data_IF_024232254269
#
_entry.id   IF_024232254269
#
_cell.length_a   1.000
_cell.length_b   1.000
_cell.length_c   1.000
_cell.angle_alpha   90.00
_cell.angle_beta   90.00
_cell.angle_gamma   90.00
#
_symmetry.space_group_name_H-M   'P 1'
#
loop_
_entity.id
_entity.type
_entity.pdbx_description
1 polymer ?
#
# COMPACT_ATOMS: atom_id res chain seq x y z
N UNK A 1 33.12 21.64 17.53
CA UNK A 1 32.82 20.63 16.00
C UNK A 1 31.67 20.37 16.33
N UNK A 2 30.76 20.13 15.37
CA UNK A 2 29.47 19.32 15.25
C UNK A 2 30.05 18.28 14.74
N UNK A 3 29.65 16.80 15.23
CA UNK A 3 29.93 15.32 14.44
C UNK A 3 29.18 15.64 13.22
N UNK A 4 30.02 14.60 12.14
CA UNK A 4 29.15 14.50 10.94
C UNK A 4 27.99 14.00 11.22
N UNK A 5 26.78 14.21 10.41
CA UNK A 5 25.58 13.12 10.16
C UNK A 5 26.11 11.36 9.85
N UNK A 6 27.28 11.36 9.23
CA UNK A 6 27.60 10.01 8.98
C UNK A 6 28.27 9.22 10.56
N UNK A 7 28.70 10.11 11.06
CA UNK A 7 29.41 10.00 12.35
C UNK A 7 28.05 9.70 13.62
N UNK A 8 27.11 9.70 13.81
CA UNK A 8 25.76 10.21 14.17
C UNK A 8 24.93 8.74 14.09
N UNK A 9 24.92 8.57 12.45
CA UNK A 9 24.54 7.34 11.70
C UNK A 9 25.03 6.16 12.79
N UNK A 10 26.66 6.35 12.53
CA UNK A 10 27.50 4.87 12.60
C UNK A 10 27.39 4.32 14.26
N UNK A 11 26.55 5.08 14.95
CA UNK A 11 26.82 5.43 16.39
C UNK A 11 25.84 4.50 16.54
N UNK A 12 24.78 4.94 16.13
CA UNK A 12 23.01 4.63 16.23
C UNK A 12 22.85 3.27 15.82
N UNK A 13 23.78 2.63 14.54
CA UNK A 13 23.62 1.11 13.98
C UNK A 13 24.55 0.30 14.67
N UNK A 14 25.90 0.86 15.78
CA UNK A 14 26.18 0.34 16.42
C UNK A 14 25.85 -0.14 17.47
N UNK A 15 24.84 0.87 18.02
CA UNK A 15 24.02 0.38 19.22
C UNK A 15 23.29 -0.54 19.28
N UNK A 16 22.92 -0.93 18.11
CA UNK A 16 21.88 -1.78 18.17
C UNK A 16 22.02 -3.57 17.63
N UNK A 17 23.41 -3.94 17.62
CA UNK A 17 23.79 -5.29 17.85
C UNK A 17 25.24 -5.56 18.76
N UNK A 18 24.72 -6.25 19.75
CA UNK A 18 25.74 -6.64 21.15
C UNK A 18 26.23 -7.74 19.95
N UNK A 19 27.60 -8.36 19.85
CA UNK A 19 28.51 -9.16 19.26
C UNK A 19 28.15 -10.89 19.99
N UNK A 20 27.73 -11.25 18.80
CA UNK A 20 27.61 -13.17 19.41
C UNK A 20 28.06 -13.93 18.05
N UNK A 21 28.89 -14.79 18.38
CA UNK A 21 29.82 -15.45 17.12
C UNK A 21 29.11 -16.25 16.30
N UNK A 22 29.90 -16.78 15.40
CA UNK A 22 30.06 -17.34 14.30
C UNK A 22 29.27 -18.84 14.56
N UNK A 23 28.09 -19.43 13.98
CA UNK A 23 28.64 -20.40 12.72
C UNK A 23 27.33 -20.25 11.93
N UNK A 24 27.14 -21.28 10.87
CA UNK A 24 26.47 -21.29 9.89
C UNK A 24 25.24 -22.77 10.25
N UNK A 25 24.19 -22.49 10.30
CA UNK A 25 23.29 -23.63 10.49
C UNK A 25 21.49 -23.26 10.22
N UNK A 26 21.14 -23.53 8.97
CA UNK A 26 19.67 -22.79 8.66
C UNK A 26 18.87 -23.29 9.53
N UNK A 27 18.25 -22.38 10.20
CA UNK A 27 17.10 -22.40 10.96
C UNK A 27 16.12 -21.20 10.14
N UNK A 28 15.40 -22.03 9.46
CA UNK A 28 13.92 -21.99 9.03
C UNK A 28 13.08 -22.13 10.77
N UNK A 29 11.92 -21.73 11.23
CA UNK A 29 11.68 -21.27 12.18
C UNK A 29 11.61 -20.11 13.39
N UNK A 30 11.55 -18.95 12.93
CA UNK A 30 10.70 -17.89 13.73
C UNK A 30 9.57 -17.75 13.37
N UNK A 31 8.10 -18.43 14.02
CA UNK A 31 6.86 -17.47 14.11
C UNK A 31 7.03 -15.93 13.87
N UNK A 32 6.93 -15.36 12.99
CA UNK A 32 7.16 -13.88 12.78
C UNK A 32 6.34 -13.27 13.28
N UNK A 33 6.44 -12.35 13.91
CA UNK A 33 5.28 -11.03 13.74
C UNK A 33 4.74 -10.93 12.66
N UNK A 34 3.05 -11.61 12.39
CA UNK A 34 3.06 -11.93 10.78
C UNK A 34 2.57 -10.44 10.27
N UNK A 35 3.23 -9.61 9.67
CA UNK A 35 3.25 -8.41 9.30
C UNK A 35 2.94 -8.51 7.76
N UNK A 36 1.84 -8.25 7.61
CA UNK A 36 0.56 -7.76 6.24
C UNK A 36 1.01 -6.89 5.83
N UNK A 37 1.22 -6.96 4.25
CA UNK A 37 1.57 -5.95 2.98
C UNK A 37 0.25 -5.25 2.90
N UNK A 38 -0.12 -4.14 2.88
CA UNK A 38 -0.62 -3.22 2.22
C UNK A 38 -0.51 -2.55 1.20
N UNK A 39 -1.40 -2.87 -0.23
CA UNK A 39 -1.23 -2.71 -1.22
C UNK A 39 -2.19 -1.92 -2.00
N UNK A 40 -1.81 -0.93 -2.59
CA UNK A 40 -2.90 -0.01 -3.68
C UNK A 40 -3.17 -1.03 -5.20
N UNK A 41 -4.06 -1.51 -5.12
CA UNK A 41 -4.54 -1.98 -6.10
C UNK A 41 -5.55 -1.65 -7.26
N UNK A 42 -5.05 -1.52 -8.43
CA UNK A 42 -5.33 -1.08 -9.72
C UNK A 42 -6.20 -1.77 -10.89
N UNK A 43 -7.44 -1.25 -11.06
CA UNK A 43 -8.45 -2.08 -11.65
C UNK A 43 -7.79 -1.75 -13.79
N UNK A 44 -7.97 -2.68 -14.73
CA UNK A 44 -8.11 -1.88 -15.81
C UNK A 44 -8.83 -1.07 -16.60
N UNK A 45 -8.44 0.12 -17.25
CA UNK A 45 -9.58 0.88 -17.82
C UNK A 45 -10.39 -0.22 -18.68
N UNK A 46 -11.75 0.58 -18.58
CA UNK A 46 -13.06 -0.13 -19.15
C UNK A 46 -13.69 -1.24 -18.90
N UNK A 47 -13.03 -1.68 -17.23
CA UNK A 47 -14.31 -2.11 -16.17
C UNK A 47 -15.15 -0.95 -16.21
N UNK A 48 -16.53 -1.48 -15.29
CA UNK A 48 -17.53 -0.45 -15.02
C UNK A 48 -17.73 0.03 -14.17
N UNK A 49 -16.34 0.55 -13.39
CA UNK A 49 -15.68 1.22 -12.09
C UNK A 49 -14.06 2.08 -12.97
N UNK A 50 -14.29 2.52 -13.77
CA UNK A 50 -13.05 2.86 -14.71
C UNK A 50 -12.24 3.78 -13.93
N UNK A 51 -12.80 4.19 -12.96
CA UNK A 51 -11.89 5.02 -11.98
C UNK A 51 -11.67 4.48 -10.19
N UNK A 52 -11.54 3.36 -10.50
CA UNK A 52 -11.22 2.44 -8.93
C UNK A 52 -10.01 2.13 -9.07
N UNK A 53 -9.08 2.69 -7.76
CA UNK A 53 -8.02 2.01 -6.60
C UNK A 53 -8.52 1.51 -5.53
N UNK A 54 -7.81 0.77 -5.23
CA UNK A 54 -8.59 0.46 -3.63
C UNK A 54 -7.03 0.23 -2.90
N UNK A 55 -7.33 -0.18 -1.79
CA UNK A 55 -6.54 -0.72 -0.73
C UNK A 55 -6.53 -1.83 -0.50
N UNK A 56 -5.44 -2.61 -0.47
CA UNK A 56 -5.86 -4.40 -0.07
C UNK A 56 -4.87 -4.45 1.22
N UNK A 57 -4.95 -5.43 1.83
CA UNK A 57 -3.86 -5.95 2.98
C UNK A 57 -4.43 -7.37 2.86
N UNK A 58 -3.28 -7.74 2.19
CA UNK A 58 -2.84 -9.24 1.75
C UNK A 58 -2.30 -9.91 3.16
N UNK A 59 -3.56 -10.75 3.52
CA UNK A 59 -3.55 -11.79 4.95
C UNK A 59 -3.13 -12.83 4.65
N UNK A 60 -2.74 -13.63 3.33
CA UNK A 60 -2.34 -14.60 3.07
C UNK A 60 -2.00 -14.73 1.46
N UNK A 61 -0.46 -14.60 0.93
CA UNK A 61 0.38 -13.84 0.18
C UNK A 61 0.12 -15.83 -0.75
N UNK A 62 -0.41 -16.57 -0.04
CA UNK A 62 0.25 -17.72 -0.54
C UNK A 62 -0.81 -18.41 -1.44
N UNK A 63 -2.19 -18.26 -0.72
CA UNK A 63 -3.68 -17.82 -1.15
C UNK A 63 -4.15 -17.08 -1.75
N UNK A 64 -3.26 -15.17 -2.05
CA UNK A 64 -3.60 -14.13 -2.46
C UNK A 64 -5.05 -13.49 -2.26
N UNK A 65 -5.17 -14.24 -1.09
CA UNK A 65 -6.82 -14.00 -0.08
C UNK A 65 -6.25 -12.40 0.98
N UNK A 66 -7.21 -11.36 0.35
CA UNK A 66 -7.13 -9.88 0.74
C UNK A 66 -8.32 -9.27 1.50
N UNK A 67 -8.03 -8.36 2.79
CA UNK A 67 -9.20 -7.70 2.65
C UNK A 67 -8.97 -6.15 1.74
N UNK A 68 -10.03 -6.08 1.09
CA UNK A 68 -10.53 -4.74 0.17
C UNK A 68 -11.21 -3.96 0.95
N UNK A 69 -10.23 -2.60 0.55
CA UNK A 69 -11.13 -1.20 0.60
C UNK A 69 -11.56 -0.57 -0.21
N UNK A 70 -12.54 -0.53 -0.53
CA UNK A 70 -12.70 0.32 -2.15
C UNK A 70 -12.87 1.66 -1.96
N UNK A 71 -12.20 2.50 -2.37
CA UNK A 71 -12.92 3.47 -2.95
C UNK A 71 -13.86 3.41 -4.48
N UNK A 72 -15.26 4.28 -4.05
CA UNK A 72 -16.40 4.87 -4.94
C UNK A 72 -16.80 5.81 -4.83
N UNK A 73 -17.40 6.39 -6.34
CA UNK A 73 -18.03 7.28 -6.07
C UNK A 73 -19.76 7.00 -5.76
N UNK A 74 -20.39 6.71 -4.16
CA UNK A 74 -21.61 5.84 -4.08
C UNK A 74 -22.21 7.43 -4.02
N UNK A 75 -23.76 6.63 -4.33
CA UNK A 75 -24.73 7.64 -4.39
C UNK A 75 -25.19 7.14 -3.08
N UNK A 76 -25.94 8.65 -1.88
CA UNK A 76 -26.39 8.36 -0.80
C UNK A 76 -27.79 7.95 -0.93
N UNK A 77 -28.90 7.37 -0.13
CA UNK A 77 -30.31 7.09 0.22
C UNK A 77 -30.87 8.05 -0.52
N UNK A 78 -30.37 9.24 -0.67
CA UNK A 78 -31.05 10.06 -1.15
C UNK A 78 -30.85 10.94 -2.89
N UNK A 79 -30.34 9.85 -3.68
CA UNK A 79 -29.33 10.10 -4.80
C UNK A 79 -28.51 10.97 -5.34
N UNK A 80 -27.96 11.23 -3.59
CA UNK A 80 -26.68 12.67 -4.01
C UNK A 80 -24.87 11.60 -3.50
N UNK A 81 -24.69 11.79 -4.93
CA UNK A 81 -23.23 11.71 -4.82
C UNK A 81 -22.48 12.05 -3.40
N UNK A 82 -22.31 10.86 -2.24
CA UNK A 82 -22.04 10.78 -1.17
C UNK A 82 -20.53 9.94 -1.37
N UNK A 83 -19.48 10.74 -1.35
CA UNK A 83 -18.51 9.74 -1.84
C UNK A 83 -18.11 9.03 -0.28
N UNK A 84 -17.67 8.01 -0.14
CA UNK A 84 -17.50 7.25 0.54
C UNK A 84 -16.42 5.80 0.25
N UNK A 85 -15.84 5.51 1.30
CA UNK A 85 -15.03 4.31 1.49
C UNK A 85 -16.41 2.92 1.31
N UNK A 86 -16.65 2.48 0.09
CA UNK A 86 -18.12 2.02 0.58
C UNK A 86 -17.38 0.09 0.58
N UNK A 87 -17.60 -0.91 0.92
CA UNK A 87 -17.59 -2.19 0.92
C UNK A 87 -16.91 -2.73 1.04
N UNK A 88 -16.42 -3.35 2.03
CA UNK A 88 -15.08 -4.46 2.62
C UNK A 88 -15.59 -5.51 2.04
N UNK A 89 -14.46 -5.62 1.23
CA UNK A 89 -14.81 -7.64 1.13
C UNK A 89 -13.77 -8.17 1.35
N UNK A 90 -14.18 -8.78 2.89
CA UNK A 90 -13.61 -9.74 3.82
C UNK A 90 -12.15 -10.40 3.44
N UNK A 91 -12.64 -11.25 2.25
CA UNK A 91 -12.14 -12.58 1.74
C UNK A 91 -11.96 -12.21 0.26
N UNK A 92 -11.37 -11.09 -0.59
CA UNK A 92 -11.93 -11.25 -1.69
C UNK A 92 -10.38 -12.24 -1.82
N UNK A 93 -10.13 -12.62 -3.03
CA UNK A 93 -9.10 -13.24 -3.93
C UNK A 93 -8.58 -12.67 -5.37
N UNK A 94 -6.84 -12.70 -5.20
CA UNK A 94 -6.45 -11.90 -6.19
C UNK A 94 -6.04 -12.86 -7.04
N UNK A 95 -6.44 -13.44 -7.27
CA UNK A 95 -5.93 -14.69 -8.54
C UNK A 95 -6.50 -14.15 -10.01
N UNK A 96 -5.97 -14.68 -10.96
CA UNK A 96 -6.27 -14.64 -12.33
C UNK A 96 -7.59 -14.11 -13.15
N UNK A 97 -8.66 -14.41 -12.10
CA UNK A 97 -9.79 -14.36 -12.31
C UNK A 97 -10.43 -13.24 -11.82
N UNK A 98 -9.59 -12.12 -10.75
CA UNK A 98 -10.04 -11.06 -10.11
C UNK A 98 -9.98 -9.96 -11.11
N UNK A 99 -10.81 -9.00 -11.03
CA UNK A 99 -10.46 -7.93 -12.47
C UNK A 99 -9.68 -6.48 -11.20
N UNK A 100 -8.89 -7.23 -10.74
CA UNK A 100 -7.34 -6.25 -10.68
C UNK A 100 -6.38 -6.94 -11.58
N UNK A 101 -5.45 -6.07 -12.04
CA UNK A 101 -4.34 -6.10 -12.61
C UNK A 101 -3.01 -6.29 -11.90
N UNK A 102 -2.76 -5.57 -10.64
CA UNK A 102 -1.93 -5.63 -9.96
C UNK A 102 -1.59 -4.17 -8.96
N UNK A 103 -0.86 -4.17 -8.80
CA UNK A 103 -0.80 -3.02 -7.51
C UNK A 103 0.57 -2.95 -6.92
N UNK A 104 1.19 -1.73 -5.72
CA UNK A 104 1.77 -1.06 -5.14
C UNK A 104 1.72 -1.42 -3.68
N UNK A 105 2.62 -1.68 -3.36
CA UNK A 105 2.83 -1.93 -2.00
C UNK A 105 3.30 -0.74 -1.43
N UNK A 106 2.54 -0.44 -0.81
CA UNK A 106 3.04 0.74 0.02
C UNK A 106 3.49 0.53 1.57
N UNK A 107 3.59 -0.43 2.58
CA UNK A 107 3.83 -0.49 3.85
C UNK A 107 3.15 -1.92 4.13
N UNK A 108 2.95 -1.69 5.35
CA UNK A 108 3.12 -3.31 6.08
C UNK A 108 2.25 -2.75 7.56
N UNK A 109 1.53 -3.97 7.85
CA UNK A 109 0.87 -3.62 9.20
C UNK A 109 1.03 -5.14 9.94
N UNK A 110 0.55 -4.98 11.22
CA UNK A 110 1.15 -6.57 11.74
C UNK A 110 -0.27 -6.75 11.96
N UNK A 111 -0.53 -7.94 11.81
CA UNK A 111 -1.76 -8.38 11.98
C UNK A 111 -2.68 -8.45 13.31
N UNK A 112 -2.22 -7.85 14.25
CA UNK A 112 -2.96 -7.26 15.40
C UNK A 112 -3.54 -5.85 15.10
N UNK A 113 -3.33 -5.51 14.45
CA UNK A 113 -3.13 -4.22 13.92
C UNK A 113 -4.69 -3.70 12.79
N UNK A 114 -4.88 -5.03 12.82
CA UNK A 114 -5.77 -5.28 11.23
C UNK A 114 -6.86 -4.56 11.71
N UNK A 115 -7.80 -4.41 12.79
CA UNK A 115 -8.69 -3.70 13.32
C UNK A 115 -8.88 -2.46 13.13
N UNK A 116 -7.60 -1.89 13.75
CA UNK A 116 -6.84 -0.56 13.87
C UNK A 116 -6.94 0.08 12.30
N UNK A 117 -6.65 -0.45 11.80
CA UNK A 117 -6.32 -0.49 10.28
C UNK A 117 -7.60 -0.01 9.28
N UNK A 118 -8.60 -1.31 9.89
CA UNK A 118 -10.02 -1.42 9.48
C UNK A 118 -10.92 0.44 10.32
N UNK A 119 -10.43 0.28 11.40
CA UNK A 119 -11.27 1.33 11.85
C UNK A 119 -10.95 2.95 11.48
N UNK A 120 -9.50 2.68 11.10
CA UNK A 120 -8.88 4.06 10.43
C UNK A 120 -9.37 4.77 9.15
N UNK A 121 -9.74 3.40 8.30
CA UNK A 121 -10.53 3.25 6.83
C UNK A 121 -12.24 3.79 6.73
N UNK A 122 -12.26 3.13 7.93
CA UNK A 122 -14.27 2.88 7.50
C UNK A 122 -14.49 3.72 8.78
N UNK A 123 -13.49 4.65 9.58
CA UNK A 123 -13.96 5.73 10.93
C UNK A 123 -14.59 6.80 10.16
N UNK A 124 -15.30 7.12 11.33
CA UNK A 124 -15.89 8.68 10.94
C UNK A 124 -14.85 9.71 11.54
N UNK A 125 -13.34 9.73 11.79
CA UNK A 125 -12.38 9.76 11.57
C UNK A 125 -11.26 10.16 10.45
N UNK A 126 -11.99 9.34 8.92
CA UNK A 126 -11.50 9.48 7.78
C UNK A 126 -11.54 11.19 7.67
N UNK A 127 -10.80 11.86 6.53
CA UNK A 127 -11.24 13.34 6.27
C UNK A 127 -12.25 13.04 5.19
N UNK A 128 -14.02 14.17 5.40
CA UNK A 128 -14.62 13.90 5.33
C UNK A 128 -14.65 14.23 3.67
N UNK A 129 -15.23 14.02 2.22
CA UNK A 129 -15.10 14.33 0.90
C UNK A 129 -15.04 15.63 0.92
N UNK A 130 -14.18 16.27 0.40
CA UNK A 130 -13.89 17.51 -0.01
C UNK A 130 -14.49 17.70 -1.45
N UNK A 131 -15.58 17.91 -1.83
CA UNK A 131 -16.15 18.35 -3.28
C UNK A 131 -15.63 17.07 -4.31
N UNK A 132 -17.11 17.23 -5.29
CA UNK A 132 -17.40 17.08 -6.36
C UNK A 132 -15.67 16.38 -7.73
N UNK A 133 -14.46 16.63 -6.86
CA UNK A 133 -13.16 16.88 -7.71
C UNK A 133 -11.94 16.16 -7.40
N UNK A 134 -12.41 15.18 -6.70
CA UNK A 134 -11.29 14.25 -6.03
C UNK A 134 -11.65 12.94 -6.93
N UNK A 135 -10.40 12.73 -7.75
CA UNK A 135 -10.09 11.31 -8.51
C UNK A 135 -9.90 9.99 -7.62
N UNK A 136 -10.13 9.16 -8.01
CA UNK A 136 -9.61 7.65 -6.68
C UNK A 136 -8.27 7.31 -6.17
N UNK A 137 -7.75 8.40 -7.20
CA UNK A 137 -6.03 8.51 -6.94
C UNK A 137 -5.99 9.28 -5.96
N UNK A 138 -6.56 10.75 -5.84
CA UNK A 138 -6.54 11.94 -5.05
C UNK A 138 -7.21 11.19 -3.20
N UNK A 139 -8.07 10.32 -3.54
CA UNK A 139 -8.50 9.50 -2.64
C UNK A 139 -7.70 8.55 -1.89
N UNK A 140 -6.93 7.35 -2.77
CA UNK A 140 -5.85 6.68 -2.15
C UNK A 140 -4.89 7.18 -1.93
N UNK A 141 -4.34 8.93 -2.26
CA UNK A 141 -3.29 9.40 -1.87
C UNK A 141 -3.58 10.19 -0.24
N UNK A 142 -4.89 10.43 -0.29
CA UNK A 142 -5.23 10.95 1.18
C UNK A 142 -5.01 9.89 2.26
N UNK A 143 -5.45 8.49 1.79
CA UNK A 143 -5.86 7.54 2.82
C UNK A 143 -4.53 7.52 3.28
N UNK A 144 -3.21 6.97 2.55
CA UNK A 144 -2.19 7.05 2.45
C UNK A 144 -1.86 7.74 3.86
N UNK A 145 -2.34 8.79 3.53
CA UNK A 145 -1.73 10.40 4.34
C UNK A 145 -2.34 10.21 5.62
N UNK A 146 -3.19 9.48 5.66
CA UNK A 146 -4.73 9.50 6.81
C UNK A 146 -3.41 8.31 7.54
N UNK A 147 -3.36 7.32 7.25
CA UNK A 147 -2.61 6.43 7.91
C UNK A 147 -1.45 6.68 8.18
N UNK A 148 -0.60 7.39 7.46
CA UNK A 148 0.77 7.91 7.91
C UNK A 148 0.39 8.38 9.81
N UNK A 149 -0.40 9.43 9.20
CA UNK A 149 -0.92 9.80 10.67
C UNK A 149 -1.58 9.33 12.22
N UNK A 150 -1.86 8.25 11.60
CA UNK A 150 -2.48 7.02 12.80
C UNK A 150 -1.29 6.17 13.13
N UNK A 151 -0.23 6.80 12.15
CA UNK A 151 1.04 5.54 12.71
C UNK A 151 1.39 4.31 12.29
N UNK A 152 0.64 4.08 10.71
CA UNK A 152 0.89 2.80 10.37
C UNK A 152 2.30 3.35 9.39
N UNK A 153 3.14 1.87 9.53
CA UNK A 153 4.37 2.18 8.21
C UNK A 153 3.99 2.00 7.18
N UNK A 154 4.43 3.42 6.58
CA UNK A 154 3.87 3.49 5.21
C UNK A 154 5.21 3.72 4.91
N UNK A 155 5.91 3.54 3.73
CA UNK A 155 7.03 3.78 2.77
C UNK A 155 6.67 5.17 2.01
N UNK A 156 6.08 6.04 2.26
CA UNK A 156 5.95 7.47 1.80
C UNK A 156 7.04 8.77 2.20
N UNK A 157 8.16 8.43 2.89
CA UNK A 157 8.54 9.20 3.49
C UNK A 157 9.31 9.76 2.70
N UNK A 158 8.88 11.16 2.68
CA UNK A 158 9.63 12.40 2.00
C UNK A 158 9.45 12.55 0.74
N UNK A 159 8.52 12.19 0.41
CA UNK A 159 7.68 12.45 -1.03
C UNK A 159 6.68 13.12 -0.87
N UNK A 160 6.61 14.38 -1.76
CA UNK A 160 5.28 15.10 -1.35
C UNK A 160 4.25 14.66 -2.03
N UNK A 161 3.05 14.99 -2.17
CA UNK A 161 1.60 14.68 -2.99
C UNK A 161 1.79 14.14 -4.22
N UNK A 162 2.51 15.51 -4.84
CA UNK A 162 2.64 15.12 -6.39
C UNK A 162 3.21 14.05 -6.70
N UNK A 163 4.60 13.91 -5.89
CA UNK A 163 5.00 12.78 -6.30
C UNK A 163 4.96 11.61 -5.97
N UNK A 164 4.16 11.53 -4.73
CA UNK A 164 3.69 10.21 -4.45
C UNK A 164 2.65 9.67 -5.56
N UNK A 165 1.89 10.68 -6.10
CA UNK A 165 0.88 10.58 -7.28
C UNK A 165 1.44 9.78 -8.61
N UNK A 166 2.59 10.59 -8.68
CA UNK A 166 3.49 10.25 -10.07
C UNK A 166 4.08 8.57 -9.60
N UNK A 167 4.44 8.42 -8.15
CA UNK A 167 5.02 6.89 -8.59
C UNK A 167 4.06 5.97 -8.07
N UNK A 168 2.79 6.30 -7.45
CA UNK A 168 1.55 5.12 -7.60
C UNK A 168 1.08 4.85 -8.69
N UNK A 169 1.20 5.72 -9.45
CA UNK A 169 0.82 5.65 -11.21
C UNK A 169 1.65 4.60 -12.36
N UNK A 170 3.29 5.57 -11.99
CA UNK A 170 3.99 4.50 -12.38
C UNK A 170 4.24 3.28 -12.34
N UNK A 171 4.27 2.96 -11.19
CA UNK A 171 4.44 1.55 -10.38
C UNK A 171 3.38 0.59 -10.61
N UNK A 172 1.97 1.19 -10.64
CA UNK A 172 0.83 0.50 -10.92
C UNK A 172 0.77 -0.03 -12.36
N UNK A 173 1.30 1.11 -12.86
CA UNK A 173 1.32 1.05 -14.53
C UNK A 173 2.21 -0.47 -14.35
N UNK A 174 3.45 -0.24 -14.44
CA UNK A 174 4.46 -1.56 -14.32
C UNK A 174 4.11 -2.81 -13.79
N UNK A 175 3.31 -2.60 -12.75
CA UNK A 175 2.70 -4.18 -12.14
C UNK A 175 2.01 -4.50 -13.20
N UNK A 176 0.58 -4.02 -13.66
CA UNK A 176 -0.38 -4.18 -14.46
C UNK A 176 0.23 -4.74 -15.56
N UNK A 177 1.09 -4.17 -16.22
CA UNK A 177 1.65 -4.99 -17.68
C UNK A 177 2.52 -5.96 -17.14
N UNK A 178 3.08 -5.89 -16.22
CA UNK A 178 3.95 -7.48 -15.91
C UNK A 178 2.92 -8.55 -15.59
N UNK A 179 1.89 -8.19 -14.91
CA UNK A 179 0.45 -9.44 -15.08
C UNK A 179 0.15 -9.82 -16.24
N UNK A 180 -0.27 -8.94 -17.07
CA UNK A 180 -0.49 -8.48 -18.31
C UNK A 180 0.08 -9.96 -19.19
N UNK A 181 1.32 -9.29 -19.03
CA UNK A 181 2.59 -9.75 -20.17
C UNK A 181 3.08 -11.22 -19.61
N UNK A 182 2.41 -12.02 -18.32
CA UNK A 182 2.82 -13.18 -17.74
C UNK A 182 2.00 -13.94 -17.64
N UNK A 183 0.55 -13.79 -17.85
CA UNK A 183 -0.81 -14.08 -17.97
C UNK A 183 -1.01 -14.99 -16.21
N UNK A 184 -0.80 -14.41 -15.46
CA UNK A 184 -0.32 -14.81 -13.92
C UNK A 184 -1.54 -13.70 -13.30
N UNK A 185 -1.42 -14.26 -11.87
CA UNK A 185 -1.94 -13.58 -10.94
C UNK A 185 -1.50 -12.11 -10.55
N UNK A 186 -2.74 -11.29 -10.18
CA UNK A 186 -2.05 -9.73 -10.09
C UNK A 186 -0.17 -10.10 -9.31
N UNK A 187 0.28 -8.70 -10.08
CA UNK A 187 1.67 -8.80 -9.51
C UNK A 187 2.17 -7.34 -8.53
N UNK A 188 2.19 -7.49 -6.98
CA UNK A 188 2.97 -6.81 -6.53
C UNK A 188 4.13 -5.55 -6.30
N UNK A 189 4.25 -4.95 -6.88
CA UNK A 189 5.42 -3.89 -7.07
C UNK A 189 5.77 -3.30 -6.19
N UNK A 190 7.22 -3.66 -4.73
CA UNK A 190 7.29 -2.30 -4.00
C UNK A 190 7.22 -0.85 -4.98
N UNK A 191 6.68 0.21 -3.79
CA UNK A 191 6.77 1.65 -4.08
C UNK A 191 8.09 1.69 -3.88
N UNK A 192 8.24 2.33 -4.99
CA UNK A 192 9.85 2.60 -5.00
C UNK A 192 10.28 4.33 -4.85
N UNK A 193 10.89 4.41 -3.72
CA UNK A 193 11.12 5.80 -3.25
C UNK A 193 12.65 6.37 -4.01
N UNK A 194 12.99 5.66 -5.16
CA UNK A 194 14.12 6.21 -5.90
C UNK A 194 13.57 7.50 -7.00
N UNK A 195 14.12 8.33 -6.22
CA UNK A 195 14.05 10.05 -7.50
C UNK A 195 15.54 9.91 -7.44
N UNK A 196 16.38 9.35 -8.22
CA UNK A 196 17.72 9.39 -8.70
C UNK A 196 18.41 8.14 -9.96
N UNK A 197 18.68 8.18 -10.86
CA UNK A 197 19.41 7.30 -11.42
C UNK A 197 18.25 6.71 -11.83
N UNK A 198 17.71 6.40 -13.11
CA UNK A 198 17.73 6.18 -14.57
C UNK A 198 19.07 6.40 -15.04
N UNK A 199 20.18 5.89 -14.78
CA UNK A 199 21.16 5.41 -15.91
C UNK A 199 20.59 5.02 -17.17
N UNK A 200 20.68 5.54 -18.21
CA UNK A 200 20.47 4.61 -20.02
C UNK A 200 21.71 3.71 -19.97
N UNK A 201 21.24 2.70 -20.52
CA UNK A 201 22.13 1.53 -20.94
C UNK A 201 23.47 2.10 -21.44
#
# INVERSE_FOLDING_TARGET
>A
MEPSLQDQLRRLLRATHPPRGTTPGVQDDSESNLTLPIVVVSRPPGSRAADSWAIAVVTDKRSHQCRVFHVSHAYDRHGMRAPGWTVFAENEVLDRRSDYAGGVCIGRVDRADLARLEQALCGSRFPPPMWERWSAETWTVTAIRHLEAQGFTIVTYGLDNDHLSVRLTIDAYCARRLTEEQNSAPIFVPLSLSGAERRPR
#
